data_IF_529361484327
#
_entry.id   IF_529361484327
#
_cell.length_a   1.000
_cell.length_b   1.000
_cell.length_c   1.000
_cell.angle_alpha   90.00
_cell.angle_beta   90.00
_cell.angle_gamma   90.00
#
_symmetry.space_group_name_H-M   'P 1'
#
loop_
_entity.id
_entity.type
_entity.pdbx_description
1 polymer ?
#
# COMPACT_ATOMS: atom_id res chain seq x y z
N UNK A 1 -10.18 9.53 -15.87
CA UNK A 1 -10.25 8.03 -16.08
C UNK A 1 -9.65 7.85 -14.97
N UNK A 2 -10.29 7.30 -13.80
CA UNK A 2 -10.17 6.56 -12.62
C UNK A 2 -9.61 4.87 -12.96
N UNK A 3 -8.05 5.21 -12.69
CA UNK A 3 -7.87 3.93 -12.68
C UNK A 3 -8.32 3.12 -11.28
N UNK A 4 -9.11 1.76 -11.59
CA UNK A 4 -9.35 1.17 -9.87
C UNK A 4 -8.10 0.69 -9.77
N UNK A 5 -8.16 0.84 -8.16
CA UNK A 5 -6.87 0.90 -7.72
C UNK A 5 -6.56 -0.80 -7.57
N UNK A 6 -7.59 -1.42 -8.06
CA UNK A 6 -7.34 -3.01 -8.54
C UNK A 6 -6.30 -3.71 -9.38
N UNK A 7 -6.06 -2.49 -10.52
CA UNK A 7 -4.61 -2.40 -10.42
C UNK A 7 -3.60 -2.94 -10.38
N UNK A 8 -3.06 -4.38 -10.12
CA UNK A 8 -1.79 -4.77 -9.58
C UNK A 8 -0.46 -4.27 -10.18
N UNK A 9 -0.63 -3.47 -10.79
CA UNK A 9 0.68 -2.56 -11.34
C UNK A 9 1.36 -1.36 -9.96
N UNK A 10 0.01 -0.85 -9.65
CA UNK A 10 0.41 0.26 -8.61
C UNK A 10 0.52 -0.12 -7.26
N UNK A 11 2.32 -0.49 -6.81
CA UNK A 11 2.53 -0.49 -5.62
C UNK A 11 2.34 1.07 -4.79
N UNK A 12 1.58 1.07 -3.58
CA UNK A 12 1.64 2.37 -2.88
C UNK A 12 3.07 2.29 -2.65
N UNK A 13 3.78 3.21 -2.41
CA UNK A 13 5.02 3.58 -1.67
C UNK A 13 5.07 4.00 -0.46
N UNK A 14 3.87 5.18 0.14
CA UNK A 14 3.42 5.77 1.05
C UNK A 14 2.75 4.84 1.45
N UNK A 15 2.69 3.84 3.17
CA UNK A 15 1.48 2.85 3.36
C UNK A 15 2.14 3.10 5.27
N UNK A 16 1.01 2.67 6.05
CA UNK A 16 1.39 2.20 7.37
C UNK A 16 0.58 1.51 7.78
N UNK A 17 1.11 0.77 8.98
CA UNK A 17 0.35 -0.88 9.69
C UNK A 17 -0.61 -0.08 9.74
N UNK A 18 -1.79 -0.80 9.87
CA UNK A 18 -2.99 -1.35 9.94
C UNK A 18 -3.86 -1.96 10.82
N UNK A 19 -5.10 -1.85 11.03
CA UNK A 19 -5.80 -2.91 12.01
C UNK A 19 -6.79 -3.27 10.78
N UNK A 20 -7.26 -4.63 10.86
CA UNK A 20 -8.66 -4.93 10.62
C UNK A 20 -9.69 -5.49 11.72
N UNK A 21 -11.01 -5.08 11.14
CA UNK A 21 -12.11 -5.26 12.09
C UNK A 21 -12.11 -7.12 12.65
N UNK A 22 -12.86 -6.81 13.37
CA UNK A 22 -12.86 -8.43 14.41
C UNK A 22 -13.84 -9.14 13.16
N UNK A 23 -12.92 -10.07 13.06
CA UNK A 23 -14.11 -11.26 12.07
C UNK A 23 -13.18 -11.54 10.23
N UNK A 24 -12.33 -10.35 10.12
CA UNK A 24 -11.55 -10.65 8.89
C UNK A 24 -10.94 -11.80 8.83
N UNK A 25 -10.28 -12.46 8.33
CA UNK A 25 -9.71 -13.43 7.74
C UNK A 25 -8.36 -12.93 7.15
N UNK A 26 -7.29 -13.20 7.84
CA UNK A 26 -5.78 -12.67 6.97
C UNK A 26 -5.38 -13.76 6.12
N UNK A 27 -5.52 -13.46 5.09
CA UNK A 27 -4.99 -14.87 4.27
C UNK A 27 -3.18 -14.93 4.53
N UNK A 28 -2.96 -16.31 4.24
CA UNK A 28 -1.16 -16.66 4.17
C UNK A 28 -0.99 -16.36 3.02
N UNK A 29 0.27 -15.52 3.19
CA UNK A 29 1.05 -15.36 2.10
C UNK A 29 1.87 -16.48 1.17
N UNK A 30 2.52 -16.54 0.25
CA UNK A 30 3.23 -17.70 -1.14
C UNK A 30 4.32 -17.84 0.05
N UNK A 31 4.79 -17.47 1.27
CA UNK A 31 5.79 -18.10 2.30
C UNK A 31 4.66 -19.21 3.27
N UNK A 32 3.55 -18.79 3.46
CA UNK A 32 2.77 -19.50 4.25
C UNK A 32 2.36 -18.72 5.67
N UNK A 33 3.31 -17.92 5.94
CA UNK A 33 2.95 -17.08 6.84
C UNK A 33 1.53 -15.44 6.46
N UNK A 34 1.22 -15.66 7.82
CA UNK A 34 0.30 -14.43 7.79
C UNK A 34 0.52 -13.19 7.49
N UNK A 35 -0.47 -12.49 6.15
CA UNK A 35 -0.14 -11.22 6.05
C UNK A 35 -0.38 -10.25 6.87
N UNK A 36 0.17 -9.51 6.70
CA UNK A 36 0.13 -7.76 7.37
C UNK A 36 -0.69 -7.06 6.71
N UNK A 37 -1.54 -6.21 7.11
CA UNK A 37 -2.24 -5.32 6.91
C UNK A 37 -1.97 -3.82 6.65
N UNK A 38 -1.85 -3.39 5.97
CA UNK A 38 -1.28 -2.10 5.66
C UNK A 38 -2.31 -0.70 4.77
N UNK A 39 -2.37 0.03 5.06
CA UNK A 39 -2.98 1.21 4.88
C UNK A 39 -2.31 2.54 3.92
N UNK A 40 -2.50 3.03 3.04
CA UNK A 40 -2.23 3.34 2.06
C UNK A 40 -2.49 4.95 2.40
N UNK A 41 -0.99 5.68 2.53
CA UNK A 41 -1.26 7.19 2.81
C UNK A 41 -0.93 7.83 2.44
N UNK A 42 -0.17 7.86 0.67
CA UNK A 42 -0.01 8.76 -0.13
C UNK A 42 -1.50 9.27 -0.30
N UNK A 43 -1.22 10.62 -0.78
CA UNK A 43 -2.48 11.76 -1.28
C UNK A 43 -2.49 11.13 -2.68
N UNK A 44 -3.70 10.16 -2.96
CA UNK A 44 -3.57 9.45 -4.31
C UNK A 44 -5.32 8.65 -4.48
N UNK A 45 -5.68 8.39 -5.87
CA UNK A 45 -6.60 7.54 -5.44
C UNK A 45 -7.17 6.78 -4.53
N UNK A 46 -5.83 6.32 -4.15
CA UNK A 46 -6.06 4.88 -3.20
C UNK A 46 -5.76 5.26 -1.86
N UNK A 47 -5.70 6.37 -1.45
CA UNK A 47 -5.56 7.00 0.39
C UNK A 47 -7.02 6.44 0.98
N UNK A 48 -6.32 5.83 2.01
CA UNK A 48 -6.85 5.00 3.17
C UNK A 48 -7.71 3.92 2.61
N UNK A 49 -7.16 3.11 1.55
CA UNK A 49 -7.63 2.05 1.56
C UNK A 49 -6.47 0.94 1.84
N UNK A 50 -6.93 -0.16 2.60
CA UNK A 50 -6.34 -1.33 3.30
C UNK A 50 -6.12 -2.30 2.07
N UNK A 51 -4.80 -3.01 2.38
CA UNK A 51 -4.28 -4.26 1.69
C UNK A 51 -3.31 -5.11 2.57
N UNK A 52 -3.71 -6.34 2.05
CA UNK A 52 -2.95 -7.54 2.72
C UNK A 52 -1.19 -7.79 2.06
N UNK A 53 -0.32 -7.53 2.38
CA UNK A 53 1.05 -7.67 2.29
C UNK A 53 1.99 -8.70 2.65
N UNK A 54 2.73 -9.34 2.14
CA UNK A 54 3.66 -10.39 3.26
C UNK A 54 4.63 -9.04 3.81
N UNK A 55 4.80 -9.75 5.40
CA UNK A 55 6.14 -9.56 5.96
C UNK A 55 7.14 -9.47 5.25
N UNK A 56 7.55 -11.02 4.43
CA UNK A 56 8.76 -10.20 3.83
C UNK A 56 9.08 -9.44 2.77
N UNK A 57 8.30 -8.52 2.49
CA UNK A 57 8.17 -7.74 1.47
C UNK A 57 8.35 -6.34 2.20
N UNK A 58 8.68 -5.93 3.38
CA UNK A 58 8.50 -4.65 3.89
C UNK A 58 10.08 -4.38 3.99
N UNK A 59 11.09 -5.91 3.71
CA UNK A 59 12.37 -5.31 3.85
C UNK A 59 13.24 -5.29 2.64
N UNK A 60 12.85 -4.06 2.74
CA UNK A 60 13.91 -3.14 1.65
C UNK A 60 15.35 -3.18 2.32
N UNK A 61 16.03 -4.26 1.73
CA UNK A 61 16.88 -5.42 2.35
C UNK A 61 18.26 -3.97 2.58
N UNK A 62 18.67 -3.32 3.70
CA UNK A 62 19.85 -2.54 3.47
C UNK A 62 21.26 -3.12 3.35
N UNK A 63 21.31 -4.15 2.84
CA UNK A 63 22.72 -4.23 1.92
C UNK A 63 22.30 -4.78 0.55
N UNK A 64 22.71 -3.31 -0.17
CA UNK A 64 23.03 -3.58 -1.57
C UNK A 64 24.01 -5.09 -1.48
N UNK A 65 23.34 -5.95 -2.54
CA UNK A 65 24.26 -7.37 -2.13
C UNK A 65 25.29 -6.72 -2.86
N UNK A 66 26.75 -7.14 -2.32
CA UNK A 66 28.16 -7.55 -3.18
C UNK A 66 27.90 -8.43 -4.57
N UNK A 67 28.33 -7.76 -5.37
CA UNK A 67 28.24 -9.18 -6.29
C UNK A 67 28.83 -10.37 -6.26
N UNK A 68 29.51 -10.59 -5.52
CA UNK A 68 30.33 -11.71 -4.64
C UNK A 68 29.37 -12.24 -3.47
N UNK A 69 28.76 -11.72 -3.05
CA UNK A 69 27.63 -12.84 -2.08
C UNK A 69 26.55 -13.37 -2.50
N UNK A 70 26.60 -14.92 -2.75
CA UNK A 70 25.50 -15.28 -3.01
C UNK A 70 24.10 -15.07 -2.11
N UNK A 71 22.66 -14.59 -2.37
CA UNK A 71 22.10 -13.97 -1.29
C UNK A 71 21.85 -16.05 -0.21
N UNK A 72 21.80 -15.49 0.63
CA UNK A 72 21.24 -16.68 1.68
C UNK A 72 19.49 -17.05 1.20
N UNK A 73 19.59 -17.92 0.59
CA UNK A 73 18.16 -18.61 1.21
C UNK A 73 17.63 -18.24 2.37
N UNK A 74 16.31 -17.60 2.40
CA UNK A 74 14.90 -18.06 2.10
C UNK A 74 14.66 -17.10 0.45
N UNK A 75 13.46 -16.91 -0.20
CA UNK A 75 13.48 -16.10 -1.66
C UNK A 75 13.42 -15.21 -1.22
N UNK A 76 13.46 -14.37 -2.84
CA UNK A 76 13.80 -12.82 -2.91
C UNK A 76 12.16 -12.23 -2.77
N UNK A 77 12.20 -11.58 -1.93
CA UNK A 77 11.17 -10.76 -1.37
C UNK A 77 9.54 -11.34 -1.97
N UNK A 78 8.54 -11.57 -0.86
CA UNK A 78 7.36 -12.05 -1.60
C UNK A 78 6.69 -11.52 -1.82
N UNK A 79 6.54 -11.22 -3.41
CA UNK A 79 5.45 -9.96 -3.76
C UNK A 79 3.96 -10.14 -4.02
N UNK A 80 3.50 -11.25 -2.64
CA UNK A 80 2.05 -11.36 -2.51
C UNK A 80 1.46 -9.84 -1.78
N UNK A 81 0.30 -9.13 -2.61
CA UNK A 81 -0.38 -8.50 -2.07
C UNK A 81 -1.65 -8.47 -2.57
N UNK A 82 -2.77 -8.12 -1.67
CA UNK A 82 -3.99 -8.13 -2.08
C UNK A 82 -4.49 -7.07 -1.54
N UNK A 83 -5.63 -6.50 -2.32
CA UNK A 83 -6.64 -5.43 -2.23
C UNK A 83 -7.39 -5.92 -0.71
N UNK A 84 -7.98 -4.96 0.33
CA UNK A 84 -9.10 -5.24 0.98
C UNK A 84 -10.32 -4.44 0.20
N UNK A 85 -9.77 -3.24 0.30
CA UNK A 85 -10.76 -2.47 0.09
C UNK A 85 -10.80 -2.35 -1.16
N UNK A 86 -11.80 -2.04 -2.08
CA UNK A 86 -12.02 -1.73 -2.85
C UNK A 86 -12.06 -0.04 -3.42
N UNK A 87 -12.77 0.34 -2.95
CA UNK A 87 -12.96 1.53 -2.56
C UNK A 87 -12.56 2.48 -1.95
N UNK A 88 -12.54 3.91 -1.81
CA UNK A 88 -12.08 4.89 -0.88
C UNK A 88 -13.21 5.23 0.18
N UNK A 89 -12.34 5.16 1.31
CA UNK A 89 -13.72 5.54 2.66
C UNK A 89 -13.47 6.90 2.53
N UNK A 90 -15.07 7.28 2.71
CA UNK A 90 -15.40 8.56 2.87
C UNK A 90 -14.37 9.93 3.06
N UNK A 91 -13.85 9.74 3.87
CA UNK A 91 -12.94 10.62 5.05
C UNK A 91 -12.10 10.89 3.83
N UNK A 92 -11.29 10.26 2.70
CA UNK A 92 -10.32 10.10 2.18
C UNK A 92 -10.75 10.93 0.46
N UNK A 93 -12.03 10.89 0.48
CA UNK A 93 -12.53 11.36 -0.72
C UNK A 93 -12.89 13.04 -0.23
N UNK A 94 -13.02 13.18 0.83
CA UNK A 94 -13.05 14.44 1.42
C UNK A 94 -12.22 15.08 1.73
N UNK A 95 -11.05 14.56 2.21
CA UNK A 95 -9.92 15.39 1.89
C UNK A 95 -9.21 15.69 0.72
N UNK A 96 -9.21 14.81 -0.30
CA UNK A 96 -8.93 15.07 -1.74
C UNK A 96 -9.36 16.17 -2.33
N UNK A 97 -10.71 16.12 -2.01
CA UNK A 97 -11.68 17.05 -2.46
C UNK A 97 -11.47 18.44 -2.11
N UNK A 98 -11.42 18.56 -0.60
CA UNK A 98 -10.62 19.77 0.30
C UNK A 98 -9.75 20.57 -0.05
N UNK A 99 -8.29 19.43 -0.22
CA UNK A 99 -7.18 20.25 -0.20
C UNK A 99 -6.58 20.60 -1.93
N UNK A 100 -7.76 19.41 -3.09
CA UNK A 100 -7.69 19.97 -4.37
C UNK A 100 -8.39 21.43 -4.84
N UNK A 101 -9.42 21.62 -4.05
CA UNK A 101 -10.32 23.28 -3.28
C UNK A 101 -9.12 24.21 -3.19
N UNK A 102 -8.46 24.01 -2.08
CA UNK A 102 -7.59 24.91 -1.52
C UNK A 102 -6.31 25.21 -2.34
N UNK A 103 -6.15 24.09 -3.26
CA UNK A 103 -4.75 24.34 -4.54
C UNK A 103 -5.62 25.07 -5.34
N UNK A 104 -5.94 24.70 -5.88
CA UNK A 104 -7.36 25.95 -7.33
C UNK A 104 -7.60 27.40 -6.64
N UNK A 105 -7.82 27.29 -5.64
CA UNK A 105 -7.93 28.15 -4.74
C UNK A 105 -6.50 29.69 -4.58
N UNK A 106 -6.00 28.91 -4.63
CA UNK A 106 -4.15 29.67 -4.41
C UNK A 106 -3.68 29.67 -5.54
N UNK A 107 -4.18 29.51 -6.61
CA UNK A 107 -3.70 29.48 -7.88
C UNK A 107 -4.47 30.25 -8.78
N UNK A 108 -5.54 30.77 -8.03
CA UNK A 108 -6.10 31.52 -8.73
C UNK A 108 -6.44 32.98 -7.81
N UNK A 109 -6.11 33.45 -7.09
CA UNK A 109 -5.35 34.09 -6.04
C UNK A 109 -3.67 34.93 -6.16
N UNK A 110 -3.28 34.61 -7.26
CA UNK A 110 -1.92 34.57 -7.91
C UNK A 110 -1.80 35.46 -9.69
#
# INVERSE_FOLDING_TARGET
>A
MNLPCSDQSIRPRKMKSASLPRGVEVPRCWCGDLCKVKEVTDFSDCLGIKFFMCANYEEDSPVAPSPYIRPPYPPPLCMYYRWIDTEMPNWAVTEIRERGRHAWASLDAE
#
